data_IF_063810047912
#
_entry.id   IF_063810047912
#
_cell.length_a   1.000
_cell.length_b   1.000
_cell.length_c   1.000
_cell.angle_alpha   90.00
_cell.angle_beta   90.00
_cell.angle_gamma   90.00
#
_symmetry.space_group_name_H-M   'P 1'
#
loop_
_entity.id
_entity.type
_entity.pdbx_description
1 polymer ?
#
# COMPACT_ATOMS: atom_id res chain seq x y z
N UNK A 1 18.83 34.83 -26.13
CA UNK A 1 19.20 34.99 -24.55
C UNK A 1 21.13 34.77 -24.05
N UNK A 2 21.84 35.15 -23.92
CA UNK A 2 23.44 35.18 -23.22
C UNK A 2 23.35 34.62 -21.61
N UNK A 3 23.10 33.83 -20.82
CA UNK A 3 23.12 33.69 -19.66
C UNK A 3 24.36 34.14 -18.68
N UNK A 4 24.06 34.89 -18.06
CA UNK A 4 25.54 35.21 -17.10
C UNK A 4 24.99 35.19 -15.63
N UNK A 5 26.15 35.35 -15.04
CA UNK A 5 25.99 35.23 -13.58
C UNK A 5 25.09 36.25 -12.69
N UNK A 6 24.72 37.17 -13.64
CA UNK A 6 23.98 38.29 -13.02
C UNK A 6 22.53 38.02 -12.76
N UNK A 7 21.75 36.56 -13.58
CA UNK A 7 20.86 36.34 -13.45
C UNK A 7 20.55 34.99 -12.17
N UNK A 8 21.72 35.07 -11.80
CA UNK A 8 21.42 34.11 -9.88
C UNK A 8 21.75 35.52 -8.71
N UNK A 9 20.70 35.19 -8.37
CA UNK A 9 21.57 35.48 -6.55
C UNK A 9 22.55 34.60 -5.91
N UNK A 10 23.57 35.12 -5.45
CA UNK A 10 24.70 34.56 -4.90
C UNK A 10 24.18 33.68 -4.32
N UNK A 11 23.38 32.76 -4.23
CA UNK A 11 22.94 31.36 -3.13
C UNK A 11 24.86 30.67 -3.16
N UNK A 12 24.76 30.19 -1.32
CA UNK A 12 25.70 28.75 -1.98
C UNK A 12 26.26 28.14 -2.96
N UNK A 13 27.20 28.28 -3.80
CA UNK A 13 27.06 27.56 -4.45
C UNK A 13 27.23 26.26 -5.05
N UNK A 14 26.55 25.26 -3.73
CA UNK A 14 26.83 23.94 -3.14
C UNK A 14 25.63 23.37 -3.24
N UNK A 15 24.77 24.04 -3.41
CA UNK A 15 23.46 23.72 -2.72
C UNK A 15 22.22 24.10 -3.52
N UNK A 16 21.95 23.09 -4.74
CA UNK A 16 20.80 23.42 -6.45
C UNK A 16 19.68 23.26 -5.47
N UNK A 17 19.23 23.10 -4.06
CA UNK A 17 17.94 22.54 -3.44
C UNK A 17 17.33 23.50 -2.64
N UNK A 18 18.07 24.49 -2.23
CA UNK A 18 17.78 26.19 -1.54
C UNK A 18 16.63 26.60 -1.70
N UNK A 19 15.64 26.76 -1.12
CA UNK A 19 14.63 27.61 -2.05
C UNK A 19 14.75 28.89 -2.80
N UNK A 20 15.54 29.38 -2.23
CA UNK A 20 16.26 30.74 -2.74
C UNK A 20 16.63 30.39 -4.52
N UNK A 21 17.05 29.59 -4.64
CA UNK A 21 17.66 28.85 -5.37
C UNK A 21 16.44 28.97 -6.99
N UNK A 22 16.52 30.19 -7.37
CA UNK A 22 15.53 30.48 -8.24
C UNK A 22 16.32 30.55 -9.85
N UNK A 23 16.33 30.05 -11.05
CA UNK A 23 17.31 30.11 -12.17
C UNK A 23 16.56 30.82 -13.33
N UNK A 24 15.56 32.17 -12.32
CA UNK A 24 15.41 33.20 -13.99
C UNK A 24 14.22 34.14 -13.70
N UNK A 25 15.58 35.16 -12.57
CA UNK A 25 14.58 35.94 -12.32
C UNK A 25 14.63 37.36 -13.54
N UNK A 26 15.43 36.98 -14.46
CA UNK A 26 15.57 38.21 -15.10
C UNK A 26 14.81 37.29 -17.19
N UNK A 27 14.12 36.37 -16.67
CA UNK A 27 13.45 36.03 -18.26
C UNK A 27 12.34 36.66 -18.54
N UNK A 28 11.40 37.70 -18.02
CA UNK A 28 10.71 38.32 -18.07
C UNK A 28 9.27 37.64 -17.39
N UNK A 29 9.60 36.80 -16.62
CA UNK A 29 7.77 36.53 -16.41
C UNK A 29 7.97 36.69 -14.85
N UNK A 30 6.93 37.86 -14.28
CA UNK A 30 6.67 37.65 -12.71
C UNK A 30 7.10 36.47 -11.70
N UNK A 31 8.49 36.65 -10.97
CA UNK A 31 8.69 36.08 -10.24
C UNK A 31 7.84 35.79 -8.63
N UNK A 32 6.90 34.37 -8.40
CA UNK A 32 6.38 34.46 -7.44
C UNK A 32 7.06 33.96 -6.59
N UNK A 33 7.42 34.73 -5.01
CA UNK A 33 8.26 34.21 -4.00
C UNK A 33 7.81 32.59 -3.60
N UNK A 34 8.79 32.12 -3.49
CA UNK A 34 8.36 30.61 -2.69
C UNK A 34 7.29 30.04 -2.16
N UNK A 35 6.75 29.46 -2.44
CA UNK A 35 5.12 29.83 -1.79
C UNK A 35 5.63 28.68 -0.46
N UNK A 36 4.76 28.92 0.84
CA UNK A 36 5.23 28.34 1.92
C UNK A 36 5.01 27.16 1.56
N UNK A 37 4.44 26.05 1.23
CA UNK A 37 4.56 24.76 0.69
C UNK A 37 6.18 24.01 0.62
N UNK A 38 7.07 25.05 -0.12
CA UNK A 38 8.23 24.66 -0.77
C UNK A 38 8.99 25.12 0.44
N UNK A 39 8.98 26.06 0.85
CA UNK A 39 9.79 26.21 2.28
C UNK A 39 9.94 24.83 3.19
N UNK A 40 8.33 24.32 3.72
CA UNK A 40 8.22 23.23 4.38
C UNK A 40 9.04 22.31 3.75
N UNK A 41 8.98 21.88 2.42
CA UNK A 41 9.53 20.84 1.79
C UNK A 41 10.92 20.44 2.21
N UNK A 42 11.58 21.72 2.12
CA UNK A 42 13.02 22.13 2.07
C UNK A 42 13.86 21.70 3.88
N UNK A 43 12.82 22.36 4.52
CA UNK A 43 12.53 22.48 6.03
C UNK A 43 12.94 20.57 6.38
N UNK A 44 12.30 19.99 5.49
CA UNK A 44 11.93 18.71 6.08
C UNK A 44 12.93 17.85 5.43
N UNK A 45 13.42 18.10 4.13
CA UNK A 45 14.48 17.57 3.49
C UNK A 45 15.76 17.82 4.06
N UNK A 46 16.08 18.83 4.83
CA UNK A 46 17.63 19.18 5.52
C UNK A 46 17.26 18.75 7.16
N UNK A 47 15.73 18.50 7.77
CA UNK A 47 16.09 17.56 8.73
C UNK A 47 16.19 16.53 8.62
N UNK A 48 15.63 15.42 7.76
CA UNK A 48 16.09 14.55 7.24
C UNK A 48 17.73 13.81 6.91
N UNK A 49 18.45 14.86 6.51
CA UNK A 49 19.61 14.71 6.20
C UNK A 49 20.42 15.35 7.28
N UNK A 50 20.16 15.84 8.39
CA UNK A 50 20.83 16.38 9.86
C UNK A 50 20.37 15.07 10.36
N UNK A 51 19.17 14.03 10.39
CA UNK A 51 18.90 13.18 11.11
C UNK A 51 19.22 11.91 10.41
N UNK A 52 20.45 11.66 9.37
CA UNK A 52 20.93 10.48 8.38
C UNK A 52 21.24 9.74 9.68
N UNK A 53 20.81 8.32 9.88
CA UNK A 53 21.22 7.28 10.49
C UNK A 53 22.59 6.91 10.64
N UNK A 54 22.63 7.27 11.99
CA UNK A 54 24.30 6.15 12.32
C UNK A 54 24.43 4.88 11.41
N UNK A 55 25.12 4.75 10.16
CA UNK A 55 25.45 3.65 9.79
C UNK A 55 25.79 2.79 11.14
N UNK A 56 24.58 1.98 11.60
CA UNK A 56 25.23 0.93 12.44
C UNK A 56 26.20 -0.44 12.11
N UNK A 57 26.31 -0.66 11.10
CA UNK A 57 27.25 -1.15 10.58
C UNK A 57 27.67 -0.96 8.88
N UNK A 58 28.67 -0.80 8.98
CA UNK A 58 29.82 -0.59 7.89
C UNK A 58 29.08 -1.70 6.43
N UNK A 59 28.93 -1.98 5.61
CA UNK A 59 28.61 -2.65 4.49
C UNK A 59 30.60 -2.33 4.00
N UNK A 60 31.38 -3.64 4.21
CA UNK A 60 32.82 -3.70 3.25
C UNK A 60 32.27 -4.54 2.39
N UNK A 61 32.47 -3.49 1.19
CA UNK A 61 32.54 -4.18 -0.16
C UNK A 61 33.98 -4.82 -0.47
N UNK A 62 33.94 -6.48 -0.50
CA UNK A 62 35.12 -6.52 -0.92
C UNK A 62 34.48 -7.56 -1.92
N UNK A 63 34.78 -6.61 -3.26
CA UNK A 63 35.07 -7.25 -5.15
C UNK A 63 36.13 -8.10 -4.83
N UNK A 64 35.50 -9.19 -5.64
CA UNK A 64 35.92 -10.73 -5.80
C UNK A 64 36.88 -10.32 -7.04
N UNK A 65 38.11 -10.70 -6.77
CA UNK A 65 39.50 -10.56 -7.56
C UNK A 65 40.58 -11.73 -7.33
N UNK A 66 40.97 -12.74 -7.31
CA UNK A 66 42.07 -13.67 -8.00
C UNK A 66 43.71 -13.45 -7.09
N UNK A 67 43.80 -14.73 -6.64
CA UNK A 67 45.58 -15.19 -6.06
C UNK A 67 46.64 -13.95 -6.20
N UNK A 68 47.21 -14.52 -5.46
CA UNK A 68 48.66 -15.09 -5.46
C UNK A 68 49.22 -15.40 -4.27
N UNK A 69 49.98 -16.55 -3.60
CA UNK A 69 51.02 -16.85 -2.19
C UNK A 69 52.19 -16.96 -3.00
N UNK A 70 52.87 -16.81 -1.71
CA UNK A 70 53.31 -16.70 0.08
C UNK A 70 54.30 -15.91 0.46
N UNK A 71 54.52 -15.84 1.83
CA UNK A 71 55.94 -16.08 2.54
C UNK A 71 56.05 -14.59 2.72
N UNK A 72 56.55 -14.34 4.31
CA UNK A 72 57.38 -14.86 5.30
C UNK A 72 57.18 -14.32 6.68
N UNK A 73 57.43 -15.14 7.90
CA UNK A 73 58.01 -14.86 9.19
C UNK A 73 57.56 -14.00 10.24
N UNK A 74 57.79 -14.58 11.29
CA UNK A 74 58.14 -14.18 12.66
C UNK A 74 57.08 -12.96 13.15
N UNK A 75 56.85 -12.96 14.20
CA UNK A 75 56.98 -13.14 15.91
C UNK A 75 55.91 -12.36 17.32
N UNK A 76 56.25 -12.84 17.77
CA UNK A 76 55.57 -13.19 19.34
C UNK A 76 54.58 -12.12 19.52
N UNK A 77 53.91 -12.92 20.46
CA UNK A 77 53.86 -12.55 21.96
C UNK A 77 53.05 -11.35 22.71
N UNK A 78 51.87 -10.58 22.78
CA UNK A 78 51.68 -10.54 24.28
C UNK A 78 50.16 -10.16 24.41
N UNK A 79 49.90 -11.15 25.81
CA UNK A 79 48.39 -11.21 26.12
C UNK A 79 48.86 -10.21 26.90
N UNK A 80 47.47 -8.96 26.81
CA UNK A 80 47.28 -8.34 27.67
C UNK A 80 45.55 -8.23 27.86
N UNK A 81 45.24 -8.84 28.70
CA UNK A 81 43.31 -8.98 28.94
C UNK A 81 43.38 -7.27 30.00
N UNK A 82 42.25 -6.36 29.42
CA UNK A 82 41.74 -5.43 29.86
C UNK A 82 40.32 -5.21 30.11
N UNK A 83 39.37 -6.26 30.96
CA UNK A 83 38.09 -6.13 30.78
C UNK A 83 37.73 -5.51 31.08
N UNK A 84 37.33 -4.09 30.16
CA UNK A 84 35.91 -3.24 30.71
C UNK A 84 34.38 -4.01 30.42
N UNK A 85 34.22 -4.58 31.38
CA UNK A 85 32.72 -4.99 31.45
C UNK A 85 31.99 -4.18 31.59
N UNK A 86 31.55 -3.49 30.86
CA UNK A 86 30.03 -3.17 30.45
C UNK A 86 29.05 -4.45 30.06
N UNK A 87 28.49 -4.99 30.29
CA UNK A 87 27.53 -6.07 30.43
C UNK A 87 26.40 -5.58 29.90
N UNK A 88 26.44 -5.45 28.99
CA UNK A 88 25.06 -5.07 28.20
C UNK A 88 24.56 -6.48 27.79
N UNK A 89 23.82 -6.69 28.75
CA UNK A 89 23.07 -8.08 28.50
C UNK A 89 22.24 -8.22 26.98
N UNK A 90 23.39 -9.05 26.19
CA UNK A 90 22.62 -9.23 24.92
C UNK A 90 21.86 -10.59 24.61
N UNK A 91 21.34 -10.83 25.33
CA UNK A 91 20.67 -12.39 25.23
C UNK A 91 19.54 -12.12 24.93
N UNK A 92 18.03 -12.62 24.78
CA UNK A 92 16.95 -12.54 25.00
C UNK A 92 17.14 -14.24 25.44
N UNK A 93 16.53 -14.19 26.57
CA UNK A 93 16.29 -15.65 26.83
C UNK A 93 15.37 -16.33 26.29
N UNK A 94 15.63 -17.94 26.13
CA UNK A 94 14.49 -18.81 25.26
C UNK A 94 13.31 -18.81 25.38
N UNK A 95 12.80 -18.22 26.72
CA UNK A 95 11.75 -18.14 27.10
C UNK A 95 10.99 -16.41 26.47
N UNK A 96 11.72 -15.69 26.24
CA UNK A 96 11.13 -14.01 25.78
C UNK A 96 11.19 -14.79 24.08
N UNK A 97 12.08 -15.68 23.51
CA UNK A 97 11.49 -16.21 22.25
C UNK A 97 9.82 -16.63 21.73
N UNK A 98 10.18 -18.01 22.61
CA UNK A 98 9.12 -18.98 22.76
C UNK A 98 7.37 -17.91 23.40
N UNK A 99 8.15 -17.11 24.63
CA UNK A 99 6.65 -15.89 24.15
C UNK A 99 6.37 -14.82 23.18
N UNK A 100 6.94 -14.28 22.48
CA UNK A 100 6.88 -14.28 21.12
C UNK A 100 6.42 -14.60 20.11
N UNK A 101 6.66 -15.78 20.03
CA UNK A 101 6.40 -16.97 19.13
C UNK A 101 4.79 -17.68 19.24
N UNK A 102 4.41 -17.60 20.88
CA UNK A 102 3.31 -17.63 21.40
C UNK A 102 2.33 -16.36 20.98
N UNK A 103 3.06 -15.15 21.23
CA UNK A 103 2.16 -14.07 20.91
C UNK A 103 2.13 -13.31 19.09
N UNK A 104 2.95 -13.86 18.59
CA UNK A 104 2.50 -13.91 16.66
C UNK A 104 1.83 -15.32 16.83
N UNK A 105 1.64 -16.51 17.07
CA UNK A 105 0.18 -16.96 16.54
C UNK A 105 -0.86 -16.77 17.28
N UNK A 106 -0.95 -16.14 18.53
CA UNK A 106 -2.61 -15.40 19.00
C UNK A 106 -2.65 -14.23 17.81
N UNK A 107 -1.96 -13.50 17.84
CA UNK A 107 -1.99 -12.47 17.13
C UNK A 107 -2.82 -12.98 15.52
N UNK A 108 -1.88 -14.07 15.16
CA UNK A 108 -2.31 -14.54 13.83
C UNK A 108 -4.10 -15.36 13.73
N UNK A 109 -4.19 -15.53 14.58
CA UNK A 109 -5.46 -16.13 15.63
C UNK A 109 -6.39 -15.14 15.41
N UNK A 110 -6.35 -13.98 16.07
CA UNK A 110 -7.40 -12.65 16.62
C UNK A 110 -7.62 -12.05 15.06
N UNK A 111 -6.24 -12.36 13.84
CA UNK A 111 -6.39 -11.42 12.67
C UNK A 111 -7.25 -12.32 12.17
N UNK A 112 -7.19 -13.63 11.89
CA UNK A 112 -8.01 -14.50 10.71
C UNK A 112 -9.20 -14.24 11.20
N UNK A 113 -9.69 -14.26 12.47
CA UNK A 113 -10.52 -14.34 13.31
C UNK A 113 -11.64 -12.89 12.62
N UNK A 114 -11.13 -11.69 12.78
CA UNK A 114 -11.47 -10.26 12.43
C UNK A 114 -11.82 -10.46 10.94
N UNK A 115 -11.13 -10.75 10.18
CA UNK A 115 -10.81 -10.51 9.22
C UNK A 115 -12.47 -11.69 8.12
N UNK A 116 -12.14 -13.00 8.95
CA UNK A 116 -13.76 -13.54 8.38
C UNK A 116 -14.95 -13.00 9.08
N UNK A 117 -14.72 -12.67 10.32
CA UNK A 117 -15.94 -11.56 10.38
C UNK A 117 -16.51 -10.31 9.62
N UNK A 118 -15.42 -9.52 9.30
CA UNK A 118 -15.25 -8.38 8.62
C UNK A 118 -15.72 -9.12 6.91
N UNK A 119 -15.25 -10.25 6.36
CA UNK A 119 -15.54 -10.99 5.42
C UNK A 119 -17.06 -11.22 5.15
N UNK A 120 -17.98 -11.59 6.22
CA UNK A 120 -19.16 -11.92 6.36
C UNK A 120 -20.06 -10.76 6.56
N UNK A 121 -19.41 -9.67 7.36
CA UNK A 121 -20.42 -8.25 7.61
C UNK A 121 -20.59 -7.32 6.02
N UNK A 122 -19.07 -7.89 5.45
CA UNK A 122 -19.69 -6.55 4.38
C UNK A 122 -19.67 -7.66 2.86
N UNK A 123 -20.06 -8.74 3.13
CA UNK A 123 -20.60 -9.81 1.65
C UNK A 123 -19.91 -10.52 1.06
N UNK A 124 -18.42 -10.14 1.36
CA UNK A 124 -17.16 -10.57 0.53
C UNK A 124 -17.81 -11.86 -0.37
N UNK A 125 -16.97 -12.38 -1.27
CA UNK A 125 -17.14 -13.71 -2.20
C UNK A 125 -17.22 -14.97 -1.00
N UNK A 126 -16.04 -14.89 0.12
CA UNK A 126 -15.67 -15.78 1.16
C UNK A 126 -17.35 -16.12 1.76
N UNK A 127 -17.04 -14.55 2.15
CA UNK A 127 -18.72 -15.63 2.99
C UNK A 127 -19.78 -16.12 2.11
N UNK A 128 -20.01 -16.50 0.84
CA UNK A 128 -20.94 -17.27 0.08
C UNK A 128 -20.51 -18.70 -0.51
N UNK A 129 -18.80 -19.33 -0.31
CA UNK A 129 -18.08 -20.06 0.20
C UNK A 129 -18.70 -21.18 1.17
N UNK A 130 -19.39 -22.22 0.30
CA UNK A 130 -19.58 -23.75 0.99
C UNK A 130 -21.47 -23.37 1.34
N UNK A 131 -22.01 -21.81 0.85
CA UNK A 131 -23.05 -21.48 1.11
C UNK A 131 -23.86 -21.01 -0.09
N UNK A 132 -24.27 -22.22 -1.00
CA UNK A 132 -25.02 -21.80 -2.31
C UNK A 132 -26.44 -21.31 -1.56
N UNK A 133 -27.03 -21.40 -1.20
CA UNK A 133 -28.47 -21.61 -0.74
C UNK A 133 -28.45 -19.83 -0.54
N UNK A 134 -27.33 -19.07 0.12
CA UNK A 134 -27.31 -17.85 1.05
C UNK A 134 -27.22 -16.99 -0.15
N UNK A 135 -26.64 -17.00 -1.38
CA UNK A 135 -26.23 -16.53 -2.51
C UNK A 135 -27.30 -16.31 -3.54
N UNK A 136 -28.39 -17.59 -3.43
CA UNK A 136 -29.06 -17.94 -4.30
C UNK A 136 -30.54 -17.01 -3.64
N UNK A 137 -30.26 -16.72 -1.97
CA UNK A 137 -31.38 -15.93 -1.77
C UNK A 137 -30.97 -14.47 -1.75
N UNK A 138 -29.91 -14.17 -2.31
CA UNK A 138 -29.46 -12.81 -2.07
C UNK A 138 -29.90 -12.55 -3.56
N UNK A 139 -29.45 -13.01 -4.45
CA UNK A 139 -29.39 -13.02 -6.14
C UNK A 139 -30.34 -13.31 -6.59
N UNK A 140 -31.14 -14.30 -6.24
CA UNK A 140 -32.34 -14.79 -6.95
C UNK A 140 -31.68 -15.97 -8.19
N UNK A 141 -30.58 -16.34 -7.85
CA UNK A 141 -29.51 -17.34 -9.05
C UNK A 141 -29.23 -18.25 -8.33
N UNK A 142 -30.09 -19.30 -8.86
CA UNK A 142 -30.24 -21.02 -8.16
C UNK A 142 -28.97 -21.74 -8.14
N UNK A 143 -28.22 -21.25 -9.40
CA UNK A 143 -26.49 -21.69 -9.35
C UNK A 143 -25.46 -20.86 -8.98
N UNK A 144 -24.91 -21.12 -8.33
CA UNK A 144 -23.27 -20.43 -7.94
C UNK A 144 -22.50 -20.14 -8.95
N UNK A 145 -22.20 -21.17 -9.98
CA UNK A 145 -21.52 -20.99 -11.15
C UNK A 145 -22.06 -20.42 -11.94
N UNK A 146 -23.91 -20.10 -12.42
CA UNK A 146 -24.22 -19.27 -13.55
C UNK A 146 -23.66 -17.83 -12.48
N UNK A 147 -24.09 -17.53 -11.73
CA UNK A 147 -23.73 -16.36 -10.84
C UNK A 147 -22.27 -16.10 -11.17
N UNK A 148 -20.76 -16.51 -11.29
CA UNK A 148 -19.58 -16.75 -11.12
C UNK A 148 -18.96 -16.50 -12.86
N UNK A 149 -20.23 -17.29 -13.96
CA UNK A 149 -20.15 -16.93 -15.38
C UNK A 149 -20.50 -15.56 -15.58
N UNK A 150 -21.65 -15.42 -15.13
CA UNK A 150 -22.04 -13.69 -15.29
C UNK A 150 -20.72 -12.67 -14.83
N UNK A 151 -20.60 -12.90 -13.60
CA UNK A 151 -19.45 -11.98 -12.91
C UNK A 151 -18.37 -11.80 -14.34
N UNK A 152 -17.30 -13.12 -14.62
CA UNK A 152 -16.97 -12.96 -15.30
C UNK A 152 -16.78 -12.53 -16.84
N UNK A 153 -17.90 -12.54 -17.47
CA UNK A 153 -18.48 -11.69 -18.36
C UNK A 153 -18.09 -10.33 -18.39
N UNK A 154 -18.95 -9.71 -17.22
CA UNK A 154 -19.26 -8.28 -16.78
C UNK A 154 -17.85 -7.75 -16.24
N UNK A 155 -17.06 -8.46 -15.98
CA UNK A 155 -15.90 -7.76 -14.96
C UNK A 155 -15.00 -6.89 -15.95
N UNK A 156 -14.71 -7.24 -17.31
CA UNK A 156 -13.75 -5.87 -18.04
C UNK A 156 -14.96 -4.72 -17.54
N UNK A 157 -16.34 -4.47 -17.98
CA UNK A 157 -16.82 -3.53 -17.71
C UNK A 157 -16.80 -2.85 -16.40
N UNK A 158 -16.44 -3.43 -15.01
CA UNK A 158 -17.00 -3.16 -13.48
C UNK A 158 -16.05 -2.46 -12.88
N UNK A 159 -14.25 -2.65 -13.09
CA UNK A 159 -13.15 -2.03 -13.14
C UNK A 159 -13.34 -0.82 -13.14
N UNK A 160 -13.91 -0.36 -13.65
CA UNK A 160 -13.36 1.51 -14.16
C UNK A 160 -14.20 2.71 -12.88
N UNK A 161 -15.10 1.79 -12.17
CA UNK A 161 -16.01 2.71 -11.03
C UNK A 161 -16.09 2.95 -10.04
N UNK A 162 -15.81 2.41 -9.28
CA UNK A 162 -14.83 1.97 -7.97
C UNK A 162 -14.06 1.35 -7.11
N UNK A 163 -13.18 1.28 -6.53
CA UNK A 163 -12.59 1.18 -5.74
C UNK A 163 -12.91 0.28 -4.62
N UNK A 164 -13.69 0.38 -4.02
CA UNK A 164 -14.37 0.63 -2.62
C UNK A 164 -14.83 -0.95 -1.81
N UNK A 165 -15.68 -1.24 -3.45
CA UNK A 165 -16.29 -2.94 -3.98
C UNK A 165 -15.72 -3.82 -4.75
N UNK A 166 -15.10 -5.04 -4.67
CA UNK A 166 -15.22 -5.74 -5.34
C UNK A 166 -16.20 -5.99 -6.57
N UNK A 167 -15.52 -6.45 -7.92
CA UNK A 167 -16.61 -7.00 -8.56
C UNK A 167 -17.84 -8.14 -8.18
N UNK A 168 -16.88 -9.20 -7.07
CA UNK A 168 -18.57 -9.58 -6.75
C UNK A 168 -19.42 -8.79 -6.06
N UNK A 169 -18.94 -7.83 -4.98
CA UNK A 169 -19.94 -6.91 -4.27
C UNK A 169 -20.48 -6.51 -5.40
N UNK A 170 -20.28 -5.56 -6.58
CA UNK A 170 -21.44 -4.79 -7.29
C UNK A 170 -21.63 -5.54 -7.74
N UNK A 171 -22.06 -6.96 -8.46
CA UNK A 171 -22.78 -7.68 -9.02
C UNK A 171 -23.98 -8.37 -7.76
N UNK A 172 -23.50 -8.29 -6.96
CA UNK A 172 -24.34 -8.92 -5.48
C UNK A 172 -25.37 -7.52 -4.87
N UNK A 173 -25.57 -6.62 -5.77
CA UNK A 173 -26.44 -5.43 -5.96
C UNK A 173 -27.89 -6.11 -6.65
N UNK A 174 -27.38 -7.34 -7.24
CA UNK A 174 -29.25 -8.00 -7.49
C UNK A 174 -29.81 -8.35 -6.69
N UNK A 175 -29.12 -8.10 -5.32
CA UNK A 175 -30.33 -7.76 -3.83
C UNK A 175 -31.17 -6.95 -4.19
N UNK A 176 -30.90 -5.58 -4.76
CA UNK A 176 -32.29 -4.90 -5.71
C UNK A 176 -33.41 -5.43 -6.15
N UNK A 177 -32.70 -6.19 -7.33
CA UNK A 177 -33.97 -6.99 -7.91
C UNK A 177 -34.38 -7.83 -7.51
N UNK A 178 -33.75 -8.65 -6.68
CA UNK A 178 -34.51 -9.93 -5.83
C UNK A 178 -35.36 -9.69 -4.49
N UNK A 179 -34.68 -8.72 -4.16
CA UNK A 179 -35.54 -8.73 -2.49
C UNK A 179 -35.97 -7.34 -2.09
N UNK A 180 -36.25 -6.35 -3.40
CA UNK A 180 -36.56 -4.75 -3.07
C UNK A 180 -36.04 -3.93 -2.23
N UNK A 181 -34.62 -4.42 -2.03
CA UNK A 181 -33.96 -3.82 -1.38
C UNK A 181 -34.10 -2.52 -1.08
N UNK A 182 -34.37 -1.21 -0.32
CA UNK A 182 -34.06 0.23 -0.73
C UNK A 182 -31.82 0.20 -0.83
N UNK A 183 -32.04 1.32 -1.36
CA UNK A 183 -30.49 1.77 -1.73
C UNK A 183 -29.59 2.11 -0.17
N UNK A 184 -30.51 2.75 0.36
CA UNK A 184 -30.17 3.28 1.91
C UNK A 184 -29.91 1.91 2.80
N UNK A 185 -30.51 0.66 2.66
CA UNK A 185 -29.76 -0.51 2.80
C UNK A 185 -28.66 -1.33 2.45
N UNK A 186 -28.60 -1.11 1.27
CA UNK A 186 -27.44 -1.45 0.03
C UNK A 186 -26.25 -0.67 0.83
N UNK A 187 -26.67 0.68 1.18
CA UNK A 187 -25.36 1.69 1.48
C UNK A 187 -24.75 1.40 2.87
N UNK A 188 -25.45 1.08 3.63
CA UNK A 188 -25.50 0.56 5.09
C UNK A 188 -24.22 -1.17 4.95
N UNK A 189 -24.84 -2.42 4.58
CA UNK A 189 -24.07 -3.33 3.97
C UNK A 189 -22.95 -3.02 3.50
N UNK A 190 -23.14 -2.25 2.61
CA UNK A 190 -21.73 -2.33 1.51
C UNK A 190 -21.06 -1.26 2.13
N UNK A 191 -21.27 -0.38 3.16
CA UNK A 191 -20.44 1.10 3.74
C UNK A 191 -20.35 1.80 2.63
N UNK A 192 -21.18 2.10 1.82
CA UNK A 192 -21.24 3.27 1.02
C UNK A 192 -22.08 4.19 0.69
N UNK A 193 -22.08 5.42 0.34
CA UNK A 193 -23.42 6.28 -0.01
C UNK A 193 -24.43 5.34 -0.65
N UNK A 194 -25.67 5.90 0.19
CA UNK A 194 -27.07 5.64 -0.87
C UNK A 194 -26.98 5.72 -2.20
N UNK A 195 -26.19 7.26 -2.80
CA UNK A 195 -26.02 7.66 -3.85
C UNK A 195 -25.32 6.59 -4.88
N UNK A 196 -24.17 6.62 -4.38
CA UNK A 196 -23.20 5.51 -4.66
C UNK A 196 -23.40 4.03 -4.88
N UNK A 197 -24.64 3.82 -4.06
CA UNK A 197 -25.21 2.17 -3.90
C UNK A 197 -25.87 2.23 -5.28
N UNK A 198 -26.83 3.36 -5.62
CA UNK A 198 -27.80 3.21 -6.68
C UNK A 198 -27.30 3.71 -8.31
N UNK A 199 -26.11 4.61 -8.13
CA UNK A 199 -24.99 4.55 -9.49
C UNK A 199 -24.43 3.44 -10.03
N UNK A 200 -24.12 2.73 -8.59
CA UNK A 200 -23.53 1.03 -8.97
C UNK A 200 -24.53 -0.27 -9.33
N UNK A 201 -25.74 -0.17 -8.98
CA UNK A 201 -26.71 -0.89 -9.37
C UNK A 201 -27.05 -0.09 -10.50
N UNK A 202 -27.09 0.60 -11.09
CA UNK A 202 -28.01 1.62 -12.54
C UNK A 202 -26.61 0.84 -13.50
N UNK A 203 -25.04 0.92 -13.08
CA UNK A 203 -24.33 0.70 -14.07
C UNK A 203 -24.51 -1.18 -14.56
N UNK A 204 -24.43 -1.66 -13.26
CA UNK A 204 -24.54 -3.05 -13.18
C UNK A 204 -25.35 -3.66 -14.36
N UNK A 205 -27.01 -2.88 -14.22
CA UNK A 205 -27.79 -3.36 -14.74
C UNK A 205 -27.82 -2.84 -16.56
N UNK A 206 -27.65 -1.59 -16.68
CA UNK A 206 -26.54 -1.31 -17.98
C UNK A 206 -25.73 -2.43 -18.92
N UNK A 207 -25.00 -2.51 -17.78
CA UNK A 207 -23.37 -3.80 -17.84
C UNK A 207 -24.44 -5.07 -18.52
N UNK A 208 -25.17 -5.83 -17.92
CA UNK A 208 -25.85 -6.90 -18.03
C UNK A 208 -26.87 -6.74 -19.17
N UNK A 209 -27.20 -5.73 -19.41
CA UNK A 209 -28.32 -5.59 -20.45
C UNK A 209 -27.32 -5.53 -21.23
N UNK A 210 -26.69 -5.04 -22.16
CA UNK A 210 -25.52 -4.98 -22.73
C UNK A 210 -25.14 -6.04 -23.39
N UNK A 211 -24.33 -6.74 -22.05
CA UNK A 211 -23.32 -7.89 -22.55
C UNK A 211 -24.66 -9.31 -22.59
N UNK A 212 -25.75 -9.74 -22.39
CA UNK A 212 -26.89 -10.64 -22.35
C UNK A 212 -27.81 -10.52 -23.76
N UNK A 213 -27.69 -8.87 -24.06
CA UNK A 213 -28.16 -8.76 -25.47
C UNK A 213 -28.60 -9.28 -26.65
N UNK A 214 -27.17 -10.18 -26.80
CA UNK A 214 -27.31 -11.03 -28.02
C UNK A 214 -27.94 -12.50 -27.86
N UNK A 215 -27.67 -12.77 -26.51
CA UNK A 215 -28.53 -14.14 -25.77
C UNK A 215 -30.10 -14.31 -26.12
N UNK A 216 -30.91 -12.84 -26.19
CA UNK A 216 -31.84 -12.92 -25.90
C UNK A 216 -33.17 -12.57 -27.48
N UNK A 217 -31.95 -12.90 -28.61
CA UNK A 217 -32.35 -12.70 -29.82
C UNK A 217 -31.96 -13.82 -30.79
#
# INVERSE_FOLDING_TARGET
>A
MRICSSHFKSAYYTSNKHPDWCPSINMGYNTSAATTPDIKQYHRATKRMALTPTILFPNDLEDDTVVTVPNSSDVENVDRSMETGTSTSRTMTIANIQTLEQEVVREDFVINKLTSEVNYLNLSEETFNGRPQMLAFYTGLESTDLFLLILEEIKPALTSSNQRLTEFQKLLCLMKLRLNMPFVDLGYRFNISCDTASIIFRKVIFILEHAFKKLIY
#
